data_IF_868688588626
#
_entry.id   IF_868688588626
#
_cell.length_a   1.000
_cell.length_b   1.000
_cell.length_c   1.000
_cell.angle_alpha   90.00
_cell.angle_beta   90.00
_cell.angle_gamma   90.00
#
_symmetry.space_group_name_H-M   'P 1'
#
loop_
_entity.id
_entity.type
_entity.pdbx_description
1 polymer ?
#
# COMPACT_ATOMS: atom_id res chain seq x y z
N UNK A 1 28.16 39.92 -33.22
CA UNK A 1 28.86 40.63 -32.67
C UNK A 1 28.53 42.02 -32.07
N UNK A 2 27.91 42.66 -32.79
CA UNK A 2 26.95 44.06 -31.99
C UNK A 2 26.48 44.01 -31.26
N UNK A 3 25.37 42.88 -30.71
CA UNK A 3 24.95 42.41 -29.42
C UNK A 3 25.84 42.19 -28.27
N UNK A 4 26.65 41.87 -28.49
CA UNK A 4 27.82 41.72 -27.51
C UNK A 4 28.16 42.20 -26.31
N UNK A 5 28.33 43.50 -26.93
CA UNK A 5 28.75 44.89 -26.25
C UNK A 5 27.59 45.41 -25.36
N UNK A 6 26.50 45.51 -25.39
CA UNK A 6 25.31 45.65 -24.74
C UNK A 6 25.17 44.57 -23.98
N UNK A 7 25.14 43.40 -24.22
CA UNK A 7 25.06 42.23 -22.86
C UNK A 7 25.74 42.61 -22.03
N UNK A 8 26.99 42.33 -21.95
CA UNK A 8 28.11 42.55 -21.18
C UNK A 8 27.74 44.43 -20.47
N UNK A 9 27.13 45.35 -21.09
CA UNK A 9 26.23 46.19 -20.21
C UNK A 9 25.60 46.18 -19.32
N UNK A 10 24.89 45.34 -19.91
CA UNK A 10 23.28 44.31 -19.28
C UNK A 10 24.21 43.55 -17.70
N UNK A 11 25.08 42.54 -18.41
CA UNK A 11 25.55 41.67 -17.25
C UNK A 11 26.30 42.99 -15.72
N UNK A 12 27.04 43.83 -16.56
CA UNK A 12 27.85 44.76 -15.01
C UNK A 12 27.13 45.82 -14.09
N UNK A 13 25.48 46.49 -14.80
CA UNK A 13 24.47 47.08 -14.74
C UNK A 13 23.52 46.02 -13.35
N UNK A 14 23.63 44.77 -14.14
CA UNK A 14 23.14 43.36 -13.18
C UNK A 14 23.62 43.81 -11.88
N UNK A 15 25.20 43.64 -12.09
CA UNK A 15 25.86 43.23 -10.85
C UNK A 15 25.83 44.00 -9.35
N UNK A 16 25.17 45.69 -10.10
CA UNK A 16 25.12 46.93 -9.27
C UNK A 16 23.74 46.26 -8.37
N UNK A 17 22.66 46.13 -10.04
CA UNK A 17 21.83 45.92 -8.76
C UNK A 17 21.05 44.52 -8.18
N UNK A 18 21.80 43.58 -8.09
CA UNK A 18 22.26 42.55 -7.30
C UNK A 18 22.50 43.00 -5.74
N UNK A 19 23.54 43.75 -5.83
CA UNK A 19 23.66 44.65 -3.79
C UNK A 19 22.77 44.40 -3.35
N UNK A 20 22.60 44.08 -2.02
CA UNK A 20 21.71 43.81 -1.03
C UNK A 20 21.01 45.09 -0.66
N UNK A 21 21.24 46.53 -1.54
CA UNK A 21 21.43 47.50 -1.17
C UNK A 21 20.20 47.84 -0.34
N UNK A 22 18.77 47.25 -1.05
CA UNK A 22 17.54 47.55 -0.74
C UNK A 22 17.33 46.97 0.93
N UNK A 23 18.10 45.87 1.21
CA UNK A 23 17.66 45.01 2.76
C UNK A 23 18.56 45.81 3.47
N UNK A 24 19.72 46.36 3.02
CA UNK A 24 20.71 47.45 4.26
C UNK A 24 20.38 48.84 4.08
N UNK A 25 19.20 49.41 3.46
CA UNK A 25 18.89 49.97 3.90
C UNK A 25 17.07 50.25 4.10
N UNK A 26 16.53 48.80 4.46
CA UNK A 26 15.53 48.72 4.87
C UNK A 26 14.66 49.64 5.58
N UNK A 27 15.82 49.80 6.89
CA UNK A 27 15.08 50.78 8.12
C UNK A 27 14.42 52.14 7.89
N UNK A 28 15.52 52.47 6.77
CA UNK A 28 15.24 53.98 6.23
C UNK A 28 14.26 54.24 5.08
N UNK A 29 14.27 53.22 4.39
CA UNK A 29 13.37 53.04 3.13
C UNK A 29 11.94 52.89 3.21
N UNK A 30 11.21 52.13 4.27
CA UNK A 30 10.21 51.58 5.08
C UNK A 30 9.83 52.85 5.70
N UNK A 31 10.58 53.73 5.79
CA UNK A 31 9.64 54.88 6.62
C UNK A 31 9.40 56.04 5.86
N UNK A 32 9.37 55.69 4.59
CA UNK A 32 9.27 56.79 3.34
C UNK A 32 7.49 56.91 3.26
N UNK A 33 6.76 57.17 3.02
CA UNK A 33 5.52 57.72 2.55
C UNK A 33 5.28 57.05 1.51
N UNK A 34 3.97 56.32 1.18
CA UNK A 34 3.78 55.46 -0.30
C UNK A 34 3.86 56.36 -1.66
N UNK A 35 4.16 55.44 -2.36
CA UNK A 35 4.25 56.54 -3.26
C UNK A 35 3.11 55.45 -5.24
N UNK A 36 2.65 56.15 -5.39
CA UNK A 36 1.59 55.64 -6.03
C UNK A 36 1.02 53.86 -5.82
N UNK A 37 0.79 54.02 -4.36
CA UNK A 37 0.38 52.96 -3.60
C UNK A 37 1.05 51.72 -3.65
N UNK A 38 2.34 51.77 -4.33
CA UNK A 38 2.97 50.94 -3.98
C UNK A 38 4.18 51.36 -2.40
N UNK A 39 4.49 49.91 -1.57
CA UNK A 39 5.14 49.69 -0.34
C UNK A 39 6.06 49.84 -0.47
N UNK A 40 7.68 49.72 0.27
CA UNK A 40 8.64 48.79 0.83
C UNK A 40 8.69 47.91 -0.27
N UNK A 41 7.62 46.86 0.15
CA UNK A 41 7.75 45.05 -0.14
C UNK A 41 7.86 45.09 -1.70
N UNK A 42 6.44 46.27 -2.04
CA UNK A 42 6.44 45.66 -3.51
C UNK A 42 8.00 46.37 -4.85
N UNK A 43 8.38 47.49 -3.79
CA UNK A 43 9.20 48.01 -4.96
C UNK A 43 10.77 46.99 -4.79
N UNK A 44 11.01 46.09 -3.44
CA UNK A 44 11.43 45.24 -3.32
C UNK A 44 11.35 43.87 -3.97
N UNK A 45 10.40 43.54 -4.29
CA UNK A 45 9.53 42.26 -5.23
C UNK A 45 10.20 42.59 -6.73
N UNK A 46 9.54 43.98 -7.40
CA UNK A 46 9.65 43.97 -8.44
C UNK A 46 11.09 44.57 -8.71
N UNK A 47 11.66 44.87 -8.12
CA UNK A 47 13.06 44.62 -8.08
C UNK A 47 14.16 43.65 -8.49
N UNK A 48 13.43 42.95 -7.59
CA UNK A 48 14.14 41.18 -7.70
C UNK A 48 13.38 40.79 -9.13
N UNK A 49 12.50 40.75 -9.07
CA UNK A 49 11.31 39.98 -10.37
C UNK A 49 12.72 40.75 -11.82
N UNK A 50 12.86 41.83 -11.79
CA UNK A 50 14.22 42.33 -12.95
C UNK A 50 15.08 41.53 -12.75
N UNK A 51 15.67 41.51 -11.99
CA UNK A 51 16.89 40.72 -11.55
C UNK A 51 16.81 39.45 -12.06
N UNK A 52 15.76 38.76 -11.27
CA UNK A 52 15.69 37.35 -12.03
C UNK A 52 15.14 37.40 -13.83
N UNK A 53 14.67 38.13 -13.74
CA UNK A 53 14.37 38.36 -15.52
C UNK A 53 15.99 38.31 -16.39
N UNK A 54 16.79 39.33 -15.95
CA UNK A 54 18.28 40.13 -16.35
C UNK A 54 18.97 38.50 -16.33
N UNK A 55 19.10 37.78 -14.92
CA UNK A 55 19.70 36.85 -14.83
C UNK A 55 19.25 35.62 -16.38
N UNK A 56 17.87 35.06 -15.79
CA UNK A 56 17.50 34.10 -16.98
C UNK A 56 17.75 34.72 -18.80
N UNK A 57 17.72 35.76 -18.64
CA UNK A 57 18.64 36.43 -20.20
C UNK A 57 19.83 36.42 -20.33
N UNK A 58 20.40 36.42 -19.27
CA UNK A 58 22.24 36.18 -19.37
C UNK A 58 22.68 34.98 -20.17
N UNK A 59 21.90 34.18 -18.79
CA UNK A 59 22.49 32.71 -19.00
C UNK A 59 22.32 31.96 -19.58
N UNK A 60 20.86 32.19 -20.16
CA UNK A 60 20.03 31.26 -21.40
C UNK A 60 20.75 31.87 -22.62
N UNK A 61 21.86 33.15 -22.19
CA UNK A 61 21.79 33.33 -23.74
C UNK A 61 20.96 34.52 -24.48
N UNK A 62 19.48 34.35 -23.64
CA UNK A 62 18.38 34.83 -25.16
C UNK A 62 18.32 36.32 -25.52
N UNK A 63 18.85 37.22 -24.70
CA UNK A 63 19.31 38.38 -25.62
C UNK A 63 19.65 38.28 -27.09
N UNK A 64 20.36 37.26 -27.01
CA UNK A 64 21.01 37.42 -28.65
C UNK A 64 20.18 37.11 -29.78
N UNK A 65 19.02 36.87 -28.81
CA UNK A 65 17.62 36.44 -29.87
C UNK A 65 16.84 37.88 -30.51
N UNK A 66 17.18 39.07 -29.26
CA UNK A 66 16.10 40.03 -29.57
C UNK A 66 16.80 41.33 -30.76
N UNK A 67 16.12 41.64 -31.30
CA UNK A 67 16.15 42.96 -32.29
C UNK A 67 17.41 43.84 -31.32
N UNK A 68 18.41 44.17 -32.52
CA UNK A 68 19.85 45.21 -32.13
C UNK A 68 19.26 46.68 -31.15
N UNK A 69 18.14 47.13 -31.63
CA UNK A 69 17.74 48.29 -31.41
C UNK A 69 17.15 48.01 -29.70
N UNK A 70 16.03 46.96 -29.54
CA UNK A 70 15.60 46.65 -28.16
C UNK A 70 17.09 46.05 -27.01
N UNK A 71 17.91 45.01 -27.49
CA UNK A 71 19.09 45.32 -26.79
C UNK A 71 19.89 46.62 -25.89
N UNK A 72 19.78 47.15 -27.45
CA UNK A 72 20.57 48.47 -27.21
C UNK A 72 19.44 49.65 -25.73
N UNK A 73 18.12 49.53 -26.51
CA UNK A 73 17.32 50.44 -25.56
C UNK A 73 17.32 49.81 -23.77
N UNK A 74 17.10 48.43 -23.84
CA UNK A 74 17.23 47.15 -22.30
C UNK A 74 18.75 47.95 -21.83
N UNK A 75 19.84 47.68 -22.97
CA UNK A 75 21.16 48.30 -22.22
C UNK A 75 21.37 49.64 -21.59
N UNK A 76 20.36 50.37 -22.34
CA UNK A 76 20.16 52.23 -21.72
C UNK A 76 19.44 52.12 -20.50
N UNK A 77 18.06 51.66 -20.73
CA UNK A 77 17.31 51.39 -19.54
C UNK A 77 17.67 51.25 -17.94
N UNK A 78 18.64 49.71 -18.15
CA UNK A 78 19.02 49.31 -17.15
C UNK A 78 20.32 49.78 -16.37
N UNK A 79 21.03 50.28 -17.78
CA UNK A 79 22.17 51.02 -16.79
C UNK A 79 22.12 52.76 -16.30
N UNK A 80 20.83 53.48 -16.43
CA UNK A 80 19.66 54.10 -15.96
C UNK A 80 19.74 53.72 -14.73
N UNK A 81 18.96 52.58 -14.72
CA UNK A 81 18.52 51.95 -13.23
C UNK A 81 19.52 51.52 -12.33
N UNK A 82 20.76 51.10 -12.51
CA UNK A 82 21.44 50.62 -11.59
C UNK A 82 22.18 52.07 -11.63
N UNK A 83 22.22 52.99 -12.08
CA UNK A 83 22.40 54.61 -11.42
C UNK A 83 21.76 54.97 -10.77
N UNK A 84 20.64 54.85 -11.10
CA UNK A 84 19.57 55.57 -9.66
C UNK A 84 19.89 54.15 -8.65
N UNK A 85 19.72 53.26 -8.71
CA UNK A 85 20.17 52.31 -7.35
C UNK A 85 21.54 52.59 -6.63
N UNK A 86 22.62 53.03 -7.35
CA UNK A 86 23.54 53.62 -6.70
C UNK A 86 23.77 54.79 -6.29
N UNK A 87 23.16 55.75 -6.52
CA UNK A 87 22.16 56.80 -5.91
C UNK A 87 21.69 56.80 -4.85
N UNK A 88 20.19 56.20 -4.93
CA UNK A 88 20.03 55.33 -3.69
C UNK A 88 20.63 55.01 -2.19
N UNK A 89 21.96 54.11 -2.89
CA UNK A 89 22.71 53.45 -2.00
C UNK A 89 23.35 54.39 -1.53
N UNK A 90 23.54 55.80 -1.68
CA UNK A 90 25.08 56.23 -1.57
C UNK A 90 24.48 57.73 -0.85
N UNK A 91 23.21 58.08 -0.96
CA UNK A 91 22.23 58.89 -0.48
C UNK A 91 20.67 58.45 -0.45
N UNK A 92 20.05 58.43 0.27
CA UNK A 92 18.51 57.81 0.80
C UNK A 92 17.83 58.78 0.99
N UNK A 93 17.15 59.20 0.19
CA UNK A 93 16.06 60.39 0.21
C UNK A 93 15.15 60.20 -0.47
N UNK A 94 14.09 60.31 -0.28
CA UNK A 94 12.62 60.48 -0.35
C UNK A 94 12.97 60.64 -2.71
N UNK A 95 12.95 61.63 -2.37
CA UNK A 95 12.89 61.98 -3.91
C UNK A 95 13.97 61.16 -4.96
N UNK A 96 15.16 60.58 -4.35
CA UNK A 96 15.99 59.29 -4.75
C UNK A 96 15.27 57.75 -4.87
N UNK A 97 14.11 57.73 -4.15
CA UNK A 97 13.64 56.84 -3.72
C UNK A 97 12.43 56.82 -4.98
N UNK A 98 11.82 57.55 -5.04
CA UNK A 98 10.75 58.12 -5.65
C UNK A 98 10.92 57.85 -7.67
N UNK A 99 11.97 58.70 -7.51
CA UNK A 99 12.78 58.47 -9.13
C UNK A 99 13.41 56.89 -9.36
N UNK A 100 13.87 55.98 -8.45
CA UNK A 100 13.96 54.73 -8.52
C UNK A 100 12.54 54.07 -9.31
N UNK A 101 11.29 54.26 -8.15
CA UNK A 101 10.50 53.58 -8.38
C UNK A 101 9.52 54.05 -10.03
N UNK A 102 9.68 55.53 -10.13
CA UNK A 102 9.47 55.76 -11.62
C UNK A 102 10.22 55.12 -12.36
N UNK A 103 11.17 54.90 -12.51
CA UNK A 103 12.24 54.01 -13.21
C UNK A 103 11.92 52.46 -13.22
N UNK A 104 12.21 51.84 -12.44
CA UNK A 104 11.52 50.68 -11.95
C UNK A 104 10.16 50.57 -13.13
N UNK A 105 9.19 50.94 -12.59
CA UNK A 105 8.09 51.03 -13.73
C UNK A 105 8.29 51.02 -15.35
N UNK A 106 8.73 52.46 -15.61
CA UNK A 106 9.26 52.47 -16.75
C UNK A 106 9.88 51.36 -17.35
N UNK A 107 10.86 50.34 -16.57
CA UNK A 107 11.65 49.77 -17.06
C UNK A 107 10.62 48.21 -17.52
N UNK A 108 9.61 47.73 -16.67
CA UNK A 108 8.34 46.87 -16.46
C UNK A 108 7.95 47.00 -17.68
N UNK A 109 7.51 48.12 -17.80
CA UNK A 109 6.50 48.49 -18.83
C UNK A 109 7.04 48.45 -20.52
N UNK A 110 8.48 48.36 -21.04
CA UNK A 110 9.34 48.32 -21.54
C UNK A 110 9.46 47.29 -22.00
N UNK A 111 9.69 46.40 -20.94
CA UNK A 111 10.22 44.70 -20.96
C UNK A 111 8.56 43.87 -21.36
N UNK A 112 7.32 44.69 -20.83
CA UNK A 112 6.27 43.90 -21.11
C UNK A 112 5.97 44.58 -23.15
N UNK A 113 6.15 45.57 -23.60
CA UNK A 113 5.70 45.93 -24.60
C UNK A 113 6.80 45.74 -25.54
N UNK A 114 8.08 45.02 -25.72
CA UNK A 114 9.28 44.51 -26.13
C UNK A 114 8.77 42.96 -26.07
N UNK A 115 8.03 42.41 -25.45
CA UNK A 115 8.15 41.06 -25.18
C UNK A 115 9.12 40.54 -24.57
N UNK A 116 9.94 40.88 -23.71
CA UNK A 116 11.23 40.39 -23.47
C UNK A 116 11.12 39.24 -22.47
N UNK A 117 10.15 39.62 -21.37
CA UNK A 117 9.41 38.74 -20.58
C UNK A 117 9.28 37.45 -21.15
N UNK A 118 8.34 37.21 -22.48
CA UNK A 118 8.20 35.98 -23.01
C UNK A 118 9.46 35.33 -23.41
N UNK A 119 10.66 35.90 -24.35
CA UNK A 119 11.50 35.54 -25.20
C UNK A 119 12.36 34.99 -24.27
N UNK A 120 12.31 35.27 -22.74
CA UNK A 120 13.48 35.03 -22.36
C UNK A 120 12.72 33.77 -20.96
N UNK A 121 12.12 34.21 -20.47
CA UNK A 121 10.96 32.97 -19.63
C UNK A 121 10.90 31.88 -20.21
N UNK A 122 9.93 32.15 -21.18
CA UNK A 122 9.15 31.01 -22.07
C UNK A 122 10.26 29.96 -23.27
N UNK A 123 10.60 30.56 -23.86
CA UNK A 123 11.76 30.25 -24.77
C UNK A 123 12.57 29.07 -24.34
N UNK A 124 13.31 29.07 -22.88
CA UNK A 124 14.33 28.05 -22.56
C UNK A 124 13.41 27.15 -22.11
N UNK A 125 12.16 27.10 -21.38
CA UNK A 125 10.88 26.51 -20.86
C UNK A 125 10.48 25.50 -21.48
N UNK A 126 10.13 26.25 -22.99
CA UNK A 126 9.51 25.05 -23.84
C UNK A 126 10.22 24.05 -24.42
N UNK A 127 11.39 23.97 -24.72
CA UNK A 127 11.77 22.79 -24.83
C UNK A 127 12.28 21.80 -23.94
N UNK A 128 12.36 21.92 -23.15
CA UNK A 128 12.78 21.20 -21.55
C UNK A 128 11.27 20.51 -21.52
N UNK A 129 9.97 20.89 -21.54
CA UNK A 129 8.92 20.68 -20.94
C UNK A 129 8.09 19.59 -22.09
N UNK A 130 8.71 20.18 -23.42
CA UNK A 130 8.30 19.52 -24.64
C UNK A 130 9.26 18.00 -24.12
N UNK A 131 10.34 17.98 -23.63
CA UNK A 131 11.03 16.99 -23.70
C UNK A 131 10.53 15.61 -22.79
N UNK A 132 10.05 16.24 -21.40
CA UNK A 132 9.77 15.59 -20.36
C UNK A 132 8.18 15.08 -21.19
N UNK A 133 7.39 16.07 -21.72
CA UNK A 133 6.03 15.06 -22.18
C UNK A 133 6.70 14.00 -23.03
N UNK A 134 7.19 13.90 -24.21
CA UNK A 134 7.61 13.01 -24.96
C UNK A 134 8.27 12.02 -24.17
N UNK A 135 8.90 11.72 -23.18
CA UNK A 135 9.41 10.83 -22.37
C UNK A 135 8.08 10.52 -21.79
N UNK A 136 7.62 11.11 -20.71
CA UNK A 136 6.33 10.69 -20.50
C UNK A 136 5.25 9.64 -21.32
N UNK A 137 5.07 10.04 -22.34
CA UNK A 137 4.21 9.86 -23.28
C UNK A 137 4.99 8.48 -24.00
N UNK A 138 5.97 8.70 -23.74
CA UNK A 138 7.05 7.28 -24.23
C UNK A 138 6.61 6.02 -23.45
N UNK A 139 6.59 6.57 -21.89
CA UNK A 139 6.63 5.29 -20.79
C UNK A 139 5.15 5.40 -20.89
N UNK A 140 4.27 5.57 -20.88
CA UNK A 140 2.78 5.33 -21.51
C UNK A 140 2.20 4.96 -21.96
N UNK A 141 3.46 4.66 -23.67
CA UNK A 141 2.94 3.93 -24.50
C UNK A 141 3.27 2.28 -24.48
N UNK A 142 4.67 2.55 -23.28
CA UNK A 142 4.92 1.36 -23.10
C UNK A 142 4.06 0.37 -22.41
N UNK A 143 3.34 1.38 -21.48
CA UNK A 143 2.87 0.70 -20.29
C UNK A 143 1.53 -0.01 -20.85
N UNK A 144 1.02 0.67 -21.44
CA UNK A 144 -0.66 0.60 -22.63
C UNK A 144 0.33 -0.79 -23.22
N UNK A 145 1.30 -1.03 -23.94
CA UNK A 145 1.35 -1.61 -24.47
C UNK A 145 1.56 -2.96 -23.79
N UNK A 146 2.10 -2.78 -22.34
CA UNK A 146 2.52 -4.32 -21.12
C UNK A 146 1.12 -4.74 -21.11
N UNK A 147 0.31 -3.63 -20.62
CA UNK A 147 -1.52 -3.67 -20.42
C UNK A 147 -2.23 -4.54 -21.18
N UNK A 148 -1.75 -4.43 -22.55
CA UNK A 148 -2.39 -5.35 -23.65
C UNK A 148 -1.52 -6.73 -23.61
N UNK A 149 -0.17 -6.88 -23.71
CA UNK A 149 0.23 -7.84 -23.59
C UNK A 149 -0.48 -9.20 -22.56
N UNK A 150 -0.46 -8.51 -21.82
CA UNK A 150 -0.73 -9.09 -20.34
C UNK A 150 -2.64 -9.45 -20.27
N UNK A 151 -3.17 -9.20 -20.96
CA UNK A 151 -4.37 -8.93 -21.01
C UNK A 151 -4.58 -10.29 -22.36
N UNK A 152 -3.58 -10.49 -23.15
CA UNK A 152 -3.52 -11.37 -24.42
C UNK A 152 -3.29 -12.70 -23.50
N UNK A 153 -2.48 -12.77 -22.54
CA UNK A 153 -1.72 -13.69 -21.97
C UNK A 153 -3.05 -14.25 -20.92
N UNK A 154 -3.75 -13.49 -19.91
CA UNK A 154 -5.04 -13.45 -19.41
C UNK A 154 -6.59 -14.13 -20.39
N UNK A 155 -6.73 -13.74 -21.58
CA UNK A 155 -6.70 -14.37 -22.53
C UNK A 155 -7.16 -16.14 -22.88
N UNK A 156 -5.67 -15.67 -23.03
CA UNK A 156 -5.20 -16.74 -23.09
C UNK A 156 -5.24 -18.05 -21.91
N UNK A 157 -4.91 -17.68 -20.92
CA UNK A 157 -5.22 -18.60 -19.44
C UNK A 157 -6.53 -18.68 -19.17
N UNK A 158 -7.39 -17.90 -19.57
CA UNK A 158 -9.04 -17.86 -19.61
C UNK A 158 -10.07 -18.90 -20.23
N UNK A 159 -8.55 -18.99 -21.40
CA UNK A 159 -9.27 -19.67 -22.33
C UNK A 159 -10.76 -20.57 -22.08
N UNK A 160 -11.82 -21.07 -22.79
CA UNK A 160 -12.84 -21.65 -22.27
C UNK A 160 -12.32 -23.05 -22.08
N UNK A 161 -11.51 -23.86 -23.25
CA UNK A 161 -10.82 -24.62 -22.63
C UNK A 161 -9.90 -25.37 -21.05
N UNK A 162 -9.18 -24.19 -20.86
CA UNK A 162 -8.98 -24.37 -19.53
C UNK A 162 -9.98 -24.17 -18.55
N UNK A 163 -10.74 -23.38 -18.54
CA UNK A 163 -11.64 -23.09 -17.40
C UNK A 163 -12.57 -24.67 -17.63
N UNK A 164 -12.71 -24.99 -18.72
CA UNK A 164 -13.27 -26.57 -18.71
C UNK A 164 -12.63 -27.57 -17.41
N UNK A 165 -11.30 -27.48 -18.16
CA UNK A 165 -10.38 -28.38 -17.70
C UNK A 165 -10.15 -28.49 -15.93
N UNK A 166 -10.36 -27.15 -15.82
CA UNK A 166 -9.80 -26.65 -14.39
C UNK A 166 -11.22 -27.02 -13.20
N UNK A 167 -12.50 -26.55 -14.53
CA UNK A 167 -13.39 -27.48 -13.82
C UNK A 167 -13.48 -28.30 -13.35
N UNK A 168 -13.31 -29.19 -14.02
CA UNK A 168 -13.58 -30.60 -14.06
C UNK A 168 -12.34 -31.26 -12.91
N UNK A 169 -11.22 -30.35 -13.13
CA UNK A 169 -9.97 -31.21 -12.17
C UNK A 169 -10.35 -30.83 -10.82
N UNK A 170 -11.04 -29.55 -10.50
CA UNK A 170 -11.89 -28.98 -8.94
C UNK A 170 -12.92 -30.20 -8.73
N UNK A 171 -14.00 -31.02 -9.68
CA UNK A 171 -14.71 -31.55 -9.63
C UNK A 171 -14.49 -33.01 -9.33
N UNK A 172 -13.36 -34.05 -9.67
CA UNK A 172 -12.80 -35.03 -9.75
C UNK A 172 -11.56 -35.11 -8.02
N UNK A 173 -11.22 -33.95 -7.48
CA UNK A 173 -10.49 -33.61 -6.54
C UNK A 173 -11.93 -33.77 -5.30
N UNK A 174 -12.64 -32.78 -5.34
CA UNK A 174 -13.77 -32.88 -4.48
C UNK A 174 -14.34 -34.27 -4.54
N UNK A 175 -14.37 -34.92 -5.42
CA UNK A 175 -15.10 -36.16 -5.39
C UNK A 175 -14.34 -37.48 -4.84
N UNK A 176 -12.87 -36.95 -4.80
CA UNK A 176 -11.90 -38.04 -4.24
C UNK A 176 -11.80 -37.61 -2.16
N UNK A 177 -12.02 -36.28 -2.34
CA UNK A 177 -12.47 -35.40 -0.96
C UNK A 177 -13.35 -36.09 -0.33
N UNK A 178 -14.19 -36.09 -0.71
CA UNK A 178 -15.73 -36.89 -0.45
C UNK A 178 -15.56 -38.13 0.12
N UNK A 179 -14.98 -38.92 -0.96
CA UNK A 179 -14.58 -40.35 -0.35
C UNK A 179 -13.92 -40.69 0.66
N UNK A 180 -13.06 -39.74 1.06
CA UNK A 180 -12.26 -39.90 1.96
C UNK A 180 -12.93 -39.64 3.24
N UNK A 181 -13.56 -38.18 3.02
CA UNK A 181 -14.80 -37.88 4.44
C UNK A 181 -15.39 -39.01 4.93
N UNK A 182 -15.74 -39.68 4.08
CA UNK A 182 -16.98 -40.81 4.58
C UNK A 182 -16.20 -42.13 4.97
N UNK A 183 -15.15 -42.43 4.84
CA UNK A 183 -14.15 -43.19 5.08
C UNK A 183 -14.26 -42.76 6.86
N UNK A 184 -13.18 -41.20 6.89
CA UNK A 184 -13.07 -40.85 7.85
C UNK A 184 -14.38 -40.97 9.05
N UNK A 185 -15.58 -40.71 8.49
CA UNK A 185 -16.84 -41.05 9.14
C UNK A 185 -17.12 -42.52 9.76
N UNK A 186 -16.89 -43.23 8.68
CA UNK A 186 -17.18 -44.73 9.15
C UNK A 186 -15.77 -45.20 10.03
N UNK A 187 -14.66 -44.67 10.15
CA UNK A 187 -13.90 -44.86 10.94
C UNK A 187 -14.02 -44.31 12.65
N UNK A 188 -14.66 -43.32 12.39
CA UNK A 188 -14.81 -42.52 13.88
C UNK A 188 -16.23 -43.13 13.83
N UNK A 189 -17.16 -44.11 13.80
CA UNK A 189 -18.11 -44.63 14.04
C UNK A 189 -17.41 -46.03 14.50
N UNK A 190 -17.07 -46.53 13.59
CA UNK A 190 -15.82 -48.23 14.62
C UNK A 190 -15.51 -47.64 15.68
N UNK A 191 -14.20 -46.54 15.37
CA UNK A 191 -13.48 -46.36 16.73
C UNK A 191 -14.62 -46.11 17.99
N UNK A 192 -16.05 -45.22 17.65
CA UNK A 192 -16.63 -44.52 18.82
C UNK A 192 -17.26 -45.95 19.75
N UNK A 193 -17.56 -46.94 18.42
CA UNK A 193 -18.45 -48.25 18.84
C UNK A 193 -17.52 -49.28 19.93
N UNK A 194 -15.82 -49.49 19.31
CA UNK A 194 -14.78 -50.02 20.01
C UNK A 194 -14.76 -49.16 21.78
N UNK A 195 -14.73 -48.08 21.45
CA UNK A 195 -14.35 -47.38 22.73
C UNK A 195 -15.23 -47.34 23.65
N UNK A 196 -16.54 -47.05 23.09
CA UNK A 196 -18.12 -47.58 23.90
C UNK A 196 -17.70 -48.79 24.50
N UNK A 197 -17.72 -49.89 23.46
CA UNK A 197 -17.67 -51.55 23.88
C UNK A 197 -16.54 -51.65 25.18
N UNK A 198 -15.25 -51.21 25.08
CA UNK A 198 -14.11 -51.57 25.99
C UNK A 198 -14.34 -50.53 26.96
N UNK A 199 -14.90 -48.91 27.26
CA UNK A 199 -15.51 -48.79 28.68
C UNK A 199 -16.91 -49.21 29.27
N UNK A 200 -17.51 -49.97 28.26
CA UNK A 200 -18.52 -50.89 29.13
C UNK A 200 -18.14 -51.91 29.84
N UNK A 201 -17.07 -52.24 29.16
CA UNK A 201 -16.50 -53.96 29.69
C UNK A 201 -15.17 -53.46 30.89
N UNK A 202 -14.69 -52.39 30.94
CA UNK A 202 -14.05 -51.69 32.11
C UNK A 202 -15.07 -51.14 33.73
N UNK A 203 -16.09 -50.78 33.18
CA UNK A 203 -17.13 -50.37 33.98
C UNK A 203 -18.00 -51.60 34.60
N UNK A 204 -18.15 -52.46 33.70
CA UNK A 204 -18.62 -54.09 34.43
C UNK A 204 -17.73 -54.48 35.18
N UNK A 205 -16.15 -54.89 35.04
CA UNK A 205 -14.77 -55.17 35.73
C UNK A 205 -14.98 -54.41 37.18
N UNK A 206 -15.09 -52.76 37.08
CA UNK A 206 -14.98 -52.17 38.45
C UNK A 206 -16.44 -52.64 39.40
N UNK A 207 -17.52 -52.75 38.79
CA UNK A 207 -19.13 -53.12 39.31
C UNK A 207 -18.76 -54.13 40.14
N UNK A 208 -18.17 -55.33 39.34
CA UNK A 208 -17.97 -56.58 39.89
C UNK A 208 -16.39 -56.94 40.83
N UNK A 209 -15.97 -55.93 40.72
CA UNK A 209 -14.47 -55.84 42.32
C UNK A 209 -15.28 -55.61 43.36
N UNK A 210 -16.12 -54.50 42.87
CA UNK A 210 -16.73 -53.76 44.05
C UNK A 210 -17.58 -54.63 45.01
N UNK A 211 -18.43 -55.60 44.11
CA UNK A 211 -19.37 -56.25 44.99
C UNK A 211 -18.86 -57.02 45.24
N UNK A 212 -18.18 -57.68 45.17
CA UNK A 212 -17.26 -59.08 45.61
C UNK A 212 -16.56 -58.37 46.73
N UNK A 213 -15.99 -57.38 46.89
CA UNK A 213 -15.62 -56.34 48.44
C UNK A 213 -16.59 -56.46 49.50
N UNK A 214 -17.77 -56.02 48.64
CA UNK A 214 -18.71 -55.95 49.61
C UNK A 214 -19.45 -57.28 50.48
N UNK A 215 -18.89 -58.53 49.77
CA UNK A 215 -19.10 -59.47 49.76
C UNK A 215 -18.61 -59.98 51.00
N UNK A 216 -17.13 -60.15 50.93
CA UNK A 216 -16.51 -60.55 51.78
C UNK A 216 -16.41 -59.71 53.61
N UNK A 217 -16.15 -58.38 53.53
CA UNK A 217 -16.44 -58.11 55.11
C UNK A 217 -17.25 -58.36 56.33
N UNK A 218 -18.00 -59.69 55.64
CA UNK A 218 -18.60 -60.53 57.12
C UNK A 218 -18.26 -61.72 57.37
N UNK A 219 -17.10 -62.38 56.92
CA UNK A 219 -16.28 -63.57 57.58
C UNK A 219 -14.92 -63.66 57.75
N UNK A 220 -14.85 -63.30 59.13
CA UNK A 220 -13.62 -63.61 60.08
C UNK A 220 -12.29 -63.84 59.61
N UNK A 221 -11.05 -63.07 60.30
CA UNK A 221 -10.12 -63.08 60.79
C UNK A 221 -9.15 -63.96 60.12
N UNK A 222 -8.07 -63.72 59.17
CA UNK A 222 -7.27 -64.46 58.75
C UNK A 222 -7.06 -64.21 57.23
N UNK A 223 -6.83 -62.70 57.06
CA UNK A 223 -6.59 -62.56 55.56
C UNK A 223 -5.73 -61.21 55.11
N UNK A 224 -5.32 -60.50 55.84
CA UNK A 224 -5.01 -59.39 55.73
C UNK A 224 -3.79 -58.86 54.71
N UNK A 225 -2.96 -60.27 54.76
CA UNK A 225 -1.89 -60.14 53.42
C UNK A 225 -2.33 -60.68 51.78
N UNK A 226 -3.54 -61.42 52.16
CA UNK A 226 -3.91 -61.83 50.96
C UNK A 226 -4.87 -60.71 50.30
N UNK A 227 -5.69 -60.30 50.51
CA UNK A 227 -6.46 -59.27 50.62
C UNK A 227 -6.12 -58.03 49.87
N UNK A 228 -4.94 -57.86 50.78
CA UNK A 228 -3.85 -56.46 50.09
C UNK A 228 -3.14 -57.06 48.56
N UNK A 229 -3.26 -58.25 48.22
CA UNK A 229 -1.97 -58.87 47.29
C UNK A 229 -3.54 -58.93 46.30
N UNK A 230 -4.52 -59.05 46.34
CA UNK A 230 -5.41 -59.36 45.21
C UNK A 230 -6.16 -57.50 44.81
N UNK A 231 -6.60 -56.98 45.97
CA UNK A 231 -6.63 -55.69 46.13
C UNK A 231 -5.28 -54.43 45.53
N UNK A 232 -3.97 -55.00 45.45
CA UNK A 232 -3.34 -54.31 44.59
C UNK A 232 -3.46 -54.40 42.92
N UNK A 233 -3.55 -56.02 43.06
CA UNK A 233 -3.50 -56.53 41.44
C UNK A 233 -4.98 -56.43 40.66
N UNK A 234 -5.94 -56.26 41.11
CA UNK A 234 -7.35 -55.58 40.83
C UNK A 234 -7.08 -53.79 40.48
N UNK A 235 -6.58 -53.02 41.35
CA UNK A 235 -6.43 -51.65 40.86
C UNK A 235 -5.40 -51.77 39.89
N UNK A 236 -4.03 -52.34 39.58
CA UNK A 236 -3.05 -52.21 38.81
C UNK A 236 -3.88 -52.89 37.37
N UNK A 237 -4.68 -53.97 37.74
CA UNK A 237 -5.65 -54.20 36.21
C UNK A 237 -6.34 -53.11 35.57
N UNK A 238 -7.04 -52.37 36.46
CA UNK A 238 -8.27 -50.81 36.09
C UNK A 238 -7.45 -50.44 36.13
N UNK A 239 -6.49 -49.37 36.57
CA UNK A 239 -5.11 -48.63 36.02
C UNK A 239 -4.95 -49.10 34.35
N UNK A 240 -4.16 -49.92 34.07
CA UNK A 240 -3.54 -50.52 33.25
C UNK A 240 -4.55 -50.17 32.05
N UNK A 241 -5.80 -51.12 32.19
CA UNK A 241 -7.25 -50.79 31.17
C UNK A 241 -7.27 -49.22 30.96
N UNK A 242 -7.77 -48.36 31.95
CA UNK A 242 -8.13 -47.33 31.52
C UNK A 242 -6.92 -46.39 30.90
N UNK A 243 -5.28 -46.69 30.91
CA UNK A 243 -4.50 -46.12 30.13
C UNK A 243 -4.13 -46.52 29.13
N UNK A 244 -4.74 -47.96 28.73
CA UNK A 244 -5.24 -48.65 27.06
C UNK A 244 -6.39 -47.78 26.75
N UNK A 245 -7.21 -47.25 27.36
CA UNK A 245 -8.02 -46.32 26.62
C UNK A 245 -7.95 -45.24 25.95
N UNK A 246 -6.69 -44.42 26.37
CA UNK A 246 -6.33 -43.13 26.05
C UNK A 246 -5.65 -42.99 24.70
N UNK A 247 -5.16 -43.97 23.84
CA UNK A 247 -4.75 -44.09 22.66
C UNK A 247 -5.90 -44.41 21.52
N UNK A 248 -6.96 -45.00 22.05
CA UNK A 248 -8.64 -44.65 21.53
C UNK A 248 -9.04 -43.78 21.30
N UNK A 249 -9.44 -42.90 22.40
CA UNK A 249 -9.99 -42.08 22.46
C UNK A 249 -9.08 -40.45 21.98
N UNK A 250 -8.14 -40.60 21.77
CA UNK A 250 -6.72 -39.64 21.31
C UNK A 250 -7.21 -39.99 19.78
N UNK A 251 -7.46 -41.16 19.30
CA UNK A 251 -7.66 -41.32 17.96
C UNK A 251 -9.27 -40.77 17.47
N UNK A 252 -9.96 -40.79 18.53
CA UNK A 252 -11.30 -40.90 17.99
C UNK A 252 -11.21 -38.91 17.43
N UNK A 253 -10.62 -38.47 18.77
CA UNK A 253 -10.26 -36.78 18.57
C UNK A 253 -9.27 -36.86 17.42
N UNK A 254 -8.66 -37.39 17.14
CA UNK A 254 -7.63 -36.88 15.64
C UNK A 254 -8.22 -36.90 14.47
N UNK A 255 -9.20 -38.29 14.03
CA UNK A 255 -10.55 -38.52 13.28
C UNK A 255 -11.21 -37.35 12.93
N UNK A 256 -11.89 -36.86 14.16
CA UNK A 256 -12.82 -35.84 14.10
C UNK A 256 -12.17 -34.02 13.60
N UNK A 257 -10.78 -34.09 13.96
CA UNK A 257 -10.10 -33.07 13.44
C UNK A 257 -9.89 -33.23 12.14
N UNK A 258 -9.38 -34.60 11.96
CA UNK A 258 -9.44 -34.66 10.22
C UNK A 258 -10.46 -34.48 9.37
N UNK A 259 -11.54 -35.29 9.42
CA UNK A 259 -12.59 -34.81 9.28
C UNK A 259 -13.68 -33.37 8.55
N UNK A 260 -13.12 -32.90 10.15
CA UNK A 260 -13.75 -31.04 9.88
C UNK A 260 -12.44 -30.73 9.11
N UNK A 261 -11.61 -30.59 8.99
CA UNK A 261 -10.64 -30.29 8.27
C UNK A 261 -10.74 -30.53 6.42
N UNK A 262 -11.09 -32.16 6.58
CA UNK A 262 -11.48 -32.66 4.54
C UNK A 262 -12.78 -31.33 4.61
N UNK A 263 -13.89 -31.32 5.50
CA UNK A 263 -14.94 -30.81 5.07
C UNK A 263 -14.39 -29.49 4.74
N UNK A 264 -13.78 -28.41 5.35
CA UNK A 264 -13.46 -27.28 5.01
C UNK A 264 -12.63 -27.25 3.57
N UNK A 265 -12.13 -28.22 3.72
CA UNK A 265 -11.54 -28.09 2.19
C UNK A 265 -12.29 -28.65 0.76
N UNK A 266 -13.38 -29.34 1.10
CA UNK A 266 -14.65 -30.07 0.15
C UNK A 266 -15.29 -28.34 -0.14
N UNK A 267 -15.45 -27.60 1.22
CA UNK A 267 -15.99 -26.25 0.79
C UNK A 267 -15.33 -25.51 0.53
N UNK A 268 -14.39 -25.54 0.35
CA UNK A 268 -13.02 -24.58 -0.76
C UNK A 268 -13.44 -24.73 -2.12
N UNK A 269 -13.04 -26.31 -2.66
CA UNK A 269 -13.26 -27.02 -4.19
C UNK A 269 -14.60 -26.82 -4.49
N UNK A 270 -15.82 -27.01 -3.60
CA UNK A 270 -16.98 -26.65 -4.26
C UNK A 270 -17.03 -25.31 -4.42
N UNK A 271 -16.72 -24.03 -3.97
CA UNK A 271 -17.02 -23.06 -4.13
C UNK A 271 -16.10 -22.66 -5.42
N UNK A 272 -14.61 -23.04 -5.54
CA UNK A 272 -13.93 -23.03 -7.01
C UNK A 272 -14.46 -23.71 -7.67
N UNK A 273 -14.96 -24.61 -7.72
CA UNK A 273 -15.66 -25.56 -8.74
C UNK A 273 -17.30 -24.00 -9.29
N UNK A 274 -18.06 -23.92 -8.31
CA UNK A 274 -19.06 -23.31 -8.72
C UNK A 274 -18.58 -21.76 -9.56
N UNK A 275 -17.49 -20.83 -8.99
CA UNK A 275 -17.04 -19.86 -9.58
C UNK A 275 -16.64 -20.18 -10.93
N UNK A 276 -15.71 -21.38 -11.04
CA UNK A 276 -15.30 -21.62 -12.05
C UNK A 276 -16.60 -21.63 -13.23
N UNK A 277 -17.64 -22.72 -13.19
CA UNK A 277 -18.46 -22.63 -13.99
C UNK A 277 -19.21 -21.72 -14.30
N UNK A 278 -19.48 -20.61 -13.53
CA UNK A 278 -20.48 -19.56 -13.92
C UNK A 278 -19.04 -18.49 -14.53
N UNK A 279 -17.93 -18.63 -14.76
CA UNK A 279 -17.03 -17.67 -15.31
C UNK A 279 -16.79 -18.37 -16.83
N UNK A 280 -17.49 -19.88 -16.63
CA UNK A 280 -17.24 -20.09 -17.80
C UNK A 280 -18.51 -19.76 -19.12
N UNK A 281 -19.94 -19.66 -18.09
CA UNK A 281 -21.07 -19.83 -18.59
C UNK A 281 -21.00 -18.24 -18.84
N UNK A 282 -20.27 -16.89 -18.10
CA UNK A 282 -20.44 -15.30 -18.47
C UNK A 282 -19.41 -15.38 -19.51
N UNK A 283 -18.46 -16.19 -19.65
CA UNK A 283 -17.76 -16.06 -20.51
C UNK A 283 -18.18 -16.40 -22.40
N UNK A 284 -19.24 -17.15 -22.35
CA UNK A 284 -19.76 -17.90 -23.31
C UNK A 284 -21.46 -16.79 -23.22
N UNK A 285 -21.74 -15.99 -22.69
CA UNK A 285 -22.80 -14.84 -22.71
C UNK A 285 -22.70 -13.95 -22.99
N UNK A 286 -21.29 -13.60 -22.96
CA UNK A 286 -21.40 -11.85 -23.23
C UNK A 286 -20.53 -12.02 -24.56
N UNK A 287 -20.96 -10.78 -25.73
CA UNK A 287 -21.04 -10.74 -26.75
C UNK A 287 -19.95 -9.94 -26.91
N UNK A 288 -19.84 -8.37 -25.66
CA UNK A 288 -19.14 -7.51 -26.07
C UNK A 288 -17.49 -7.09 -25.67
N UNK A 289 -16.41 -7.26 -26.18
CA UNK A 289 -15.22 -7.95 -25.88
C UNK A 289 -14.58 -7.07 -24.46
N UNK A 290 -14.89 -5.80 -24.26
CA UNK A 290 -14.73 -4.97 -23.71
C UNK A 290 -15.10 -5.24 -22.07
N UNK A 291 -16.25 -5.61 -21.76
CA UNK A 291 -16.72 -5.83 -20.90
C UNK A 291 -17.15 -7.49 -20.54
N UNK A 292 -16.89 -8.38 -21.68
CA UNK A 292 -16.59 -9.73 -21.43
C UNK A 292 -14.66 -9.31 -20.25
N UNK A 293 -14.23 -8.77 -20.53
CA UNK A 293 -12.64 -9.10 -19.98
C UNK A 293 -12.89 -8.34 -18.80
N UNK A 294 -13.48 -7.36 -18.14
CA UNK A 294 -13.93 -6.90 -17.26
C UNK A 294 -14.43 -8.17 -16.05
N UNK A 295 -15.27 -8.60 -16.61
CA UNK A 295 -16.34 -9.50 -15.76
C UNK A 295 -15.54 -11.05 -15.88
N UNK A 296 -14.45 -11.19 -16.65
CA UNK A 296 -13.41 -12.43 -16.38
C UNK A 296 -12.51 -12.00 -15.51
N UNK A 297 -12.02 -10.62 -15.07
CA UNK A 297 -10.86 -10.41 -14.46
C UNK A 297 -11.88 -10.10 -12.92
N UNK A 298 -12.48 -9.61 -12.88
CA UNK A 298 -13.30 -9.78 -11.78
C UNK A 298 -14.14 -10.99 -10.83
N UNK A 299 -14.51 -11.80 -12.19
CA UNK A 299 -14.36 -13.35 -11.93
C UNK A 299 -13.18 -14.29 -11.45
N UNK A 300 -12.09 -14.14 -11.90
CA UNK A 300 -10.89 -14.57 -11.53
C UNK A 300 -10.39 -14.19 -10.07
N UNK A 301 -10.70 -13.04 -9.72
CA UNK A 301 -10.24 -12.48 -8.46
C UNK A 301 -11.29 -13.03 -7.71
N UNK A 302 -12.63 -13.11 -7.65
CA UNK A 302 -13.45 -14.18 -6.91
C UNK A 302 -12.85 -15.97 -6.36
N UNK A 303 -12.34 -16.62 -7.64
CA UNK A 303 -11.36 -17.71 -7.60
C UNK A 303 -10.54 -17.94 -6.75
N UNK A 304 -9.52 -16.79 -6.61
CA UNK A 304 -8.46 -16.52 -5.21
C UNK A 304 -8.71 -16.07 -4.23
N UNK A 305 -10.28 -15.38 -4.21
CA UNK A 305 -10.39 -15.53 -2.41
C UNK A 305 -11.25 -16.76 -1.83
N UNK A 306 -10.61 -17.15 -0.64
CA UNK A 306 -10.72 -17.69 -0.04
C UNK A 306 -11.82 -17.76 0.77
N UNK A 307 -13.28 -18.39 0.60
CA UNK A 307 -14.80 -17.83 1.47
C UNK A 307 -14.46 -17.87 2.88
N UNK A 308 -13.32 -18.07 3.39
CA UNK A 308 -13.38 -18.15 5.21
C UNK A 308 -12.45 -17.18 5.38
N UNK A 309 -11.83 -16.58 4.71
CA UNK A 309 -11.07 -15.23 6.13
C UNK A 309 -11.81 -14.17 5.88
N UNK A 310 -13.17 -14.43 6.35
CA UNK A 310 -14.48 -14.01 6.54
C UNK A 310 -14.46 -13.97 8.67
N UNK A 311 -14.25 -15.21 8.91
CA UNK A 311 -14.17 -15.26 10.17
C UNK A 311 -12.73 -15.18 10.49
N UNK A 312 -13.03 -13.50 11.32
CA UNK A 312 -11.92 -13.13 11.93
C UNK A 312 -11.52 -14.08 12.82
N UNK A 313 -10.17 -14.22 13.17
CA UNK A 313 -9.35 -14.99 13.65
C UNK A 313 -9.67 -13.85 15.43
N UNK A 314 -10.78 -14.56 15.88
CA UNK A 314 -10.41 -14.30 17.71
C UNK A 314 -9.89 -15.45 17.52
N UNK A 315 -8.47 -15.30 17.89
CA UNK A 315 -7.68 -16.20 18.44
C UNK A 315 -7.81 -16.19 20.14
N UNK A 316 -8.87 -17.08 20.74
CA UNK A 316 -8.52 -17.41 21.69
C UNK A 316 -7.49 -18.16 21.92
N UNK A 317 -6.10 -17.61 22.25
CA UNK A 317 -5.26 -18.26 22.94
C UNK A 317 -5.33 -18.29 24.05
N UNK A 318 -5.59 -19.67 24.25
CA UNK A 318 -5.88 -20.63 25.54
C UNK A 318 -4.20 -20.53 26.29
N UNK A 319 -4.17 -19.01 26.43
CA UNK A 319 -3.25 -18.83 27.99
C UNK A 319 -4.45 -18.32 28.80
N UNK A 320 -4.56 -19.59 29.42
CA UNK A 320 -4.62 -19.57 31.05
C UNK A 320 -3.94 -18.55 31.89
N UNK A 321 -4.25 -17.14 32.10
CA UNK A 321 -3.53 -16.27 32.33
C UNK A 321 -2.78 -16.79 33.63
N UNK A 322 -2.30 -16.54 34.28
CA UNK A 322 -1.63 -16.78 35.67
C UNK A 322 -1.96 -15.77 36.80
N UNK A 323 -2.92 -14.80 36.00
CA UNK A 323 -3.65 -13.58 36.90
C UNK A 323 -4.98 -14.78 37.70
N UNK A 324 -5.54 -15.29 36.52
CA UNK A 324 -6.70 -15.80 37.00
C UNK A 324 -6.88 -17.02 38.21
N UNK A 325 -5.62 -18.12 38.21
CA UNK A 325 -5.06 -18.60 39.31
C UNK A 325 -5.01 -17.78 40.49
N UNK A 326 -4.26 -16.45 40.40
CA UNK A 326 -3.63 -16.05 41.48
C UNK A 326 -5.00 -15.11 42.49
N UNK A 327 -5.80 -15.27 41.63
CA UNK A 327 -7.22 -14.00 42.38
C UNK A 327 -8.43 -15.79 42.83
N UNK A 328 -7.77 -16.87 42.46
CA UNK A 328 -8.24 -17.69 43.14
C UNK A 328 -7.77 -18.38 44.07
N UNK A 329 -6.62 -18.36 44.81
CA UNK A 329 -5.63 -18.55 46.10
C UNK A 329 -5.38 -17.75 46.70
N UNK A 330 -6.64 -15.96 47.17
CA UNK A 330 -6.67 -14.87 47.78
C UNK A 330 -8.29 -14.91 48.58
#
# INVERSE_FOLDING_TARGET
MKNTNYIKQISNALKTLKKETLKKQKASLESFPLWNDLDYKDVEFATNEIINLLETGVESNSFVNLAFTTVSNLANQINNLASLYSTLESTPSLQNYHNYIANLDNFRTFCRNYGIYSEIQLTPILPETKNSINIELGKLIQANNEVQSLKDDIKQLISPTIAGKLSKSYADRKKFIFFGRLFALILITVSLYFGLYYTNNLIKDILTSTKIESINNDTNEISDKTETIKNNITLTYIILRSLALIPIYSLIIFLINQYIKERNIEEDYAHKEAVSSTLKILGELISDPEKKDSVLLSASQIIYKKPIESKESKNKDITFSIKEIKDLLK
#
